data_IF_940173456754
#
_entry.id   IF_940173456754
#
_cell.length_a   1.000
_cell.length_b   1.000
_cell.length_c   1.000
_cell.angle_alpha   90.00
_cell.angle_beta   90.00
_cell.angle_gamma   90.00
#
_symmetry.space_group_name_H-M   'P 1'
#
loop_
_entity.id
_entity.type
_entity.pdbx_description
1 polymer ?
#
# COMPACT_ATOMS: atom_id res chain seq x y z
N UNK A 1 -35.44 -12.36 31.90
CA UNK A 1 -35.56 -12.32 30.58
C UNK A 1 -34.93 -11.38 30.34
N UNK A 2 -33.10 -11.50 29.92
CA UNK A 2 -32.84 -10.43 29.91
C UNK A 2 -32.50 -10.13 27.89
N UNK A 3 -33.08 -8.86 28.51
CA UNK A 3 -33.06 -8.55 26.78
C UNK A 3 -31.73 -8.17 26.20
N UNK A 4 -30.90 -8.62 25.18
CA UNK A 4 -30.33 -8.48 24.24
C UNK A 4 -29.95 -7.54 23.53
N UNK A 5 -29.69 -6.27 24.11
CA UNK A 5 -30.07 -5.30 22.91
C UNK A 5 -29.14 -5.54 21.34
N UNK A 6 -29.68 -5.23 20.25
CA UNK A 6 -29.32 -6.16 18.85
C UNK A 6 -27.76 -5.00 18.45
N UNK A 7 -26.56 -5.85 18.75
CA UNK A 7 -25.56 -4.81 17.98
C UNK A 7 -25.42 -4.82 16.73
N UNK A 8 -24.96 -4.16 16.32
CA UNK A 8 -24.79 -3.93 14.78
C UNK A 8 -24.14 -4.87 14.19
N UNK A 9 -24.50 -6.01 12.67
CA UNK A 9 -23.14 -6.69 12.94
C UNK A 9 -22.25 -6.52 11.98
N UNK A 10 -21.03 -7.06 12.26
CA UNK A 10 -19.50 -6.69 11.47
C UNK A 10 -19.91 -6.58 10.46
N UNK A 11 -20.54 -7.80 9.79
CA UNK A 11 -20.26 -8.40 7.97
C UNK A 11 -21.87 -9.30 8.15
N UNK A 12 -22.41 -8.15 7.07
CA UNK A 12 -23.29 -8.85 6.84
C UNK A 12 -23.40 -8.80 4.71
N UNK A 13 -23.81 -10.20 4.56
CA UNK A 13 -23.85 -10.91 3.32
C UNK A 13 -25.56 -9.97 2.65
N UNK A 14 -25.52 -9.11 1.34
CA UNK A 14 -26.48 -8.55 1.02
C UNK A 14 -26.58 -9.24 -0.44
N UNK A 15 -26.11 -10.32 -0.68
CA UNK A 15 -26.48 -11.46 -2.19
C UNK A 15 -25.56 -12.04 -1.97
N UNK A 16 -26.26 -13.70 -2.25
CA UNK A 16 -26.26 -14.91 -2.42
C UNK A 16 -26.28 -15.52 -1.23
N UNK A 17 -26.20 -16.90 -1.56
CA UNK A 17 -26.00 -17.52 0.32
C UNK A 17 -24.62 -18.77 0.18
N UNK A 18 -24.04 -17.80 0.92
CA UNK A 18 -22.72 -18.59 0.92
C UNK A 18 -22.12 -19.91 1.66
N UNK A 19 -21.45 -21.01 1.69
CA UNK A 19 -21.52 -21.93 2.71
C UNK A 19 -20.12 -21.48 3.55
N UNK A 20 -20.81 -22.33 4.65
CA UNK A 20 -19.60 -22.50 5.88
C UNK A 20 -18.58 -22.30 5.88
N UNK A 21 -17.76 -22.18 4.34
CA UNK A 21 -16.08 -22.70 4.24
C UNK A 21 -15.99 -21.10 3.65
N UNK A 22 -16.85 -20.35 2.98
CA UNK A 22 -16.87 -19.05 2.28
C UNK A 22 -17.03 -18.15 3.34
N UNK A 23 -18.00 -18.62 4.35
CA UNK A 23 -17.90 -17.61 5.80
C UNK A 23 -16.73 -17.42 6.54
N UNK A 24 -16.24 -18.51 6.76
CA UNK A 24 -15.27 -18.67 7.75
C UNK A 24 -13.83 -18.21 6.45
N UNK A 25 -13.73 -18.47 5.16
CA UNK A 25 -12.54 -17.15 4.81
C UNK A 25 -12.51 -15.98 4.83
N UNK A 26 -13.74 -15.37 4.56
CA UNK A 26 -14.07 -14.00 4.68
C UNK A 26 -13.74 -13.75 5.91
N UNK A 27 -14.46 -14.07 6.58
CA UNK A 27 -14.00 -14.37 8.39
C UNK A 27 -12.57 -13.94 8.81
N UNK A 28 -11.85 -15.20 8.43
CA UNK A 28 -10.37 -15.41 8.52
C UNK A 28 -9.11 -14.17 7.67
N UNK A 29 -9.57 -14.07 6.58
CA UNK A 29 -9.19 -12.79 5.74
C UNK A 29 -9.25 -11.35 6.95
N UNK A 30 -10.55 -10.99 6.66
CA UNK A 30 -10.80 -9.84 7.83
C UNK A 30 -10.04 -9.58 9.28
N UNK A 31 -9.89 -10.77 10.05
CA UNK A 31 -8.73 -11.28 11.08
C UNK A 31 -7.27 -10.94 10.79
N UNK A 32 -7.25 -11.51 10.38
CA UNK A 32 -5.65 -11.60 9.22
C UNK A 32 -5.24 -10.15 9.21
N UNK A 33 -5.70 -9.20 8.50
CA UNK A 33 -5.82 -8.30 8.00
C UNK A 33 -5.89 -7.08 9.09
N UNK A 34 -6.88 -7.58 9.84
CA UNK A 34 -6.79 -6.66 10.98
C UNK A 34 -5.67 -6.66 12.25
N UNK A 35 -5.11 -8.32 12.23
CA UNK A 35 -3.75 -8.51 12.63
C UNK A 35 -2.50 -7.94 12.52
N UNK A 36 -2.33 -7.52 10.92
CA UNK A 36 -1.22 -7.45 10.10
C UNK A 36 -0.64 -6.37 11.04
N UNK A 37 1.10 -6.47 11.05
CA UNK A 37 1.20 -5.09 11.33
C UNK A 37 1.65 -4.19 10.29
N UNK A 38 1.24 -3.18 10.56
CA UNK A 38 2.04 -2.36 9.28
C UNK A 38 3.38 -1.98 8.88
N UNK A 39 3.71 -2.22 8.10
CA UNK A 39 5.10 -2.10 7.35
C UNK A 39 6.18 -0.94 8.66
N UNK A 40 6.78 -1.06 8.87
CA UNK A 40 7.66 0.11 9.62
C UNK A 40 7.59 1.15 8.82
N UNK A 41 7.31 2.60 9.17
CA UNK A 41 7.90 3.71 8.59
C UNK A 41 8.82 4.39 7.85
N UNK A 42 9.25 3.15 6.62
CA UNK A 42 10.30 3.10 5.89
C UNK A 42 10.33 5.02 5.09
N UNK A 43 11.35 5.62 5.37
CA UNK A 43 11.25 7.12 5.15
C UNK A 43 10.84 7.45 3.40
N UNK A 44 10.27 7.86 3.53
CA UNK A 44 9.49 7.92 2.06
C UNK A 44 10.65 8.74 1.39
N UNK A 45 11.00 8.00 0.23
CA UNK A 45 11.58 8.36 -0.62
C UNK A 45 11.57 9.85 -0.89
N UNK A 46 12.58 10.80 -0.66
CA UNK A 46 12.21 12.27 -1.42
C UNK A 46 12.24 12.26 -3.20
N UNK A 47 10.79 12.72 -3.57
CA UNK A 47 10.77 13.07 -4.86
C UNK A 47 11.90 13.54 -5.79
N UNK A 48 12.37 13.15 -6.59
CA UNK A 48 13.08 13.97 -7.67
C UNK A 48 12.88 15.04 -8.43
N UNK A 49 11.29 15.21 -8.32
CA UNK A 49 10.96 16.46 -9.58
C UNK A 49 11.30 17.41 -8.57
N UNK A 50 11.80 18.35 -9.56
CA UNK A 50 12.33 19.76 -9.30
C UNK A 50 13.74 19.53 -8.05
N UNK A 51 14.54 18.19 -8.27
CA UNK A 51 15.81 18.45 -7.86
C UNK A 51 16.45 19.24 -8.39
N UNK A 52 17.43 20.59 -7.93
CA UNK A 52 18.20 21.92 -8.47
C UNK A 52 19.29 21.11 -8.79
N UNK A 53 19.68 20.13 -9.04
CA UNK A 53 21.07 19.10 -9.26
C UNK A 53 20.74 18.85 -10.65
N UNK A 54 19.16 18.48 -10.90
CA UNK A 54 18.90 17.65 -12.09
C UNK A 54 18.71 19.24 -13.55
N UNK A 55 19.33 20.59 -12.65
CA UNK A 55 19.30 21.78 -13.32
C UNK A 55 20.91 21.79 -13.88
N UNK A 56 21.72 21.35 -13.20
CA UNK A 56 23.28 21.23 -13.78
C UNK A 56 23.30 20.44 -14.51
N UNK A 57 23.59 20.91 -15.82
CA UNK A 57 23.96 20.16 -17.43
C UNK A 57 25.32 19.72 -16.88
N UNK A 58 25.19 17.89 -17.00
CA UNK A 58 26.49 17.27 -16.92
C UNK A 58 27.64 17.11 -18.52
N UNK A 59 28.72 17.11 -17.87
CA UNK A 59 29.62 17.00 -19.19
C UNK A 59 29.67 16.29 -20.41
N UNK A 60 29.20 15.37 -19.83
CA UNK A 60 29.15 14.08 -20.17
C UNK A 60 26.75 13.72 -20.68
N UNK A 61 26.43 14.61 -20.82
CA UNK A 61 25.04 14.35 -20.92
C UNK A 61 23.95 14.38 -19.65
N UNK A 62 23.48 13.01 -19.88
CA UNK A 62 22.49 12.97 -18.14
C UNK A 62 23.21 12.03 -17.29
N UNK A 63 22.82 12.58 -16.24
CA UNK A 63 23.45 11.94 -14.86
C UNK A 63 23.36 10.49 -15.24
N UNK A 64 24.27 9.86 -14.82
CA UNK A 64 23.99 8.40 -14.64
C UNK A 64 23.32 7.69 -13.58
N UNK A 65 21.97 6.88 -13.86
CA UNK A 65 20.99 6.03 -13.12
C UNK A 65 22.03 5.35 -11.83
N UNK A 66 22.12 5.82 -10.68
CA UNK A 66 22.55 4.48 -9.96
C UNK A 66 21.78 3.59 -9.43
N UNK A 67 22.36 2.47 -9.88
CA UNK A 67 21.65 1.52 -9.16
C UNK A 67 21.03 1.49 -7.96
N UNK A 68 19.99 0.83 -7.02
CA UNK A 68 19.63 0.64 -6.05
C UNK A 68 17.90 0.69 -6.17
N UNK A 69 17.61 0.48 -4.88
CA UNK A 69 16.02 0.14 -4.29
C UNK A 69 15.30 1.75 -4.81
N UNK A 70 14.87 1.71 -5.48
CA UNK A 70 13.67 2.62 -6.31
C UNK A 70 14.18 3.65 -7.24
N UNK A 71 15.99 3.13 -7.57
CA UNK A 71 16.34 4.00 -8.72
C UNK A 71 16.14 3.97 -10.07
N UNK A 72 14.97 3.36 -10.73
CA UNK A 72 14.36 3.32 -11.89
C UNK A 72 13.58 4.20 -11.78
N UNK A 73 12.94 4.82 -10.57
CA UNK A 73 12.08 6.34 -10.74
C UNK A 73 12.44 6.89 -11.53
N UNK A 74 13.65 7.28 -11.06
CA UNK A 74 14.20 8.53 -11.96
C UNK A 74 14.55 8.04 -13.61
N UNK A 75 13.73 7.56 -13.98
CA UNK A 75 14.32 6.76 -15.26
C UNK A 75 13.46 7.63 -16.30
N UNK A 76 12.32 8.24 -16.25
CA UNK A 76 11.34 9.21 -16.61
C UNK A 76 11.62 10.91 -16.70
N UNK A 77 12.46 11.31 -15.54
CA UNK A 77 12.92 12.68 -15.51
C UNK A 77 13.80 13.32 -16.79
N UNK A 78 13.27 14.74 -17.37
CA UNK A 78 13.99 15.07 -18.32
C UNK A 78 15.52 15.43 -16.98
N UNK A 79 16.50 15.38 -17.88
CA UNK A 79 17.31 15.93 -17.96
C UNK A 79 18.46 16.68 -18.80
#
# INVERSE_FOLDING_TARGET
MSEQTPQRPVLRIVRGDPDDVEIAAVAAALAGAAAAKTPEDQPEPMSLWGDPVAAVRHPAGRRPLRPGPHGWRASALPG
#
